data_IF_847715802846
#
_entry.id   IF_847715802846
#
_cell.length_a   1.000
_cell.length_b   1.000
_cell.length_c   1.000
_cell.angle_alpha   90.00
_cell.angle_beta   90.00
_cell.angle_gamma   90.00
#
_symmetry.space_group_name_H-M   'P 1'
#
loop_
_entity.id
_entity.type
_entity.pdbx_description
1 polymer ?
#
# COMPACT_ATOMS: atom_id res chain seq x y z
N UNK A 1 -1.16 15.30 31.95
CA UNK A 1 -1.43 15.12 30.10
C UNK A 1 -2.49 14.66 29.46
N UNK A 2 -2.88 13.30 30.27
CA UNK A 2 -4.27 12.17 30.18
C UNK A 2 -4.97 13.08 29.98
N UNK A 3 -5.93 14.48 30.63
CA UNK A 3 -7.14 14.58 30.60
C UNK A 3 -7.37 15.75 29.33
N UNK A 4 -5.98 16.39 28.83
CA UNK A 4 -6.28 17.16 27.47
C UNK A 4 -6.62 16.09 26.24
N UNK A 5 -5.90 15.09 26.25
CA UNK A 5 -5.97 13.78 25.36
C UNK A 5 -6.98 13.54 25.01
N UNK A 6 -8.12 13.58 26.37
CA UNK A 6 -9.34 12.45 26.68
C UNK A 6 -10.43 13.91 26.14
N UNK A 7 -10.29 15.12 25.57
CA UNK A 7 -10.90 15.86 25.53
C UNK A 7 -10.95 16.35 24.72
N UNK A 8 -10.11 16.04 23.34
CA UNK A 8 -9.87 15.66 22.35
C UNK A 8 -11.08 15.18 21.25
N UNK A 9 -12.04 15.85 20.99
CA UNK A 9 -12.79 15.04 19.82
C UNK A 9 -12.38 13.59 18.85
N UNK A 10 -11.13 14.48 18.73
CA UNK A 10 -10.79 13.30 17.12
C UNK A 10 -10.39 12.10 17.95
N UNK A 11 -10.52 10.99 17.38
CA UNK A 11 -9.91 9.63 17.88
C UNK A 11 -8.62 9.50 17.46
N UNK A 12 -7.79 9.50 18.92
CA UNK A 12 -6.34 9.09 18.83
C UNK A 12 -5.82 8.11 19.61
N UNK A 13 -4.89 7.61 18.79
CA UNK A 13 -4.33 6.41 19.40
C UNK A 13 -2.98 6.15 19.26
N UNK A 14 -2.07 6.28 20.59
CA UNK A 14 -0.75 5.94 20.72
C UNK A 14 -0.26 4.69 20.51
N UNK A 15 0.36 4.52 19.32
CA UNK A 15 1.17 2.67 19.37
C UNK A 15 2.83 3.03 19.92
N UNK A 16 2.98 1.79 20.95
CA UNK A 16 3.77 2.17 21.37
C UNK A 16 5.18 0.92 21.02
N UNK A 17 5.89 0.89 21.49
CA UNK A 17 7.13 -0.58 21.09
C UNK A 17 6.75 -1.87 20.79
N UNK A 18 7.14 -2.25 19.10
CA UNK A 18 5.94 -3.70 19.22
C UNK A 18 5.30 -3.70 18.35
N UNK A 19 4.04 -2.35 18.26
CA UNK A 19 2.95 -2.50 17.86
C UNK A 19 2.15 -2.33 19.41
N UNK A 20 2.76 -2.30 20.09
CA UNK A 20 1.40 -2.70 21.23
C UNK A 20 0.72 -1.13 21.10
N UNK A 21 -0.20 -1.04 21.99
CA UNK A 21 -1.75 -0.27 22.82
C UNK A 21 -0.95 0.38 23.94
N UNK A 22 -0.39 1.89 23.67
CA UNK A 22 0.52 2.40 24.75
C UNK A 22 -0.65 3.83 25.47
N UNK A 23 -1.75 3.86 24.22
CA UNK A 23 -2.51 4.81 24.97
C UNK A 23 -3.96 5.14 24.34
N UNK A 24 -5.37 4.60 24.85
CA UNK A 24 -6.62 5.13 23.36
C UNK A 24 -7.13 6.29 24.11
N UNK A 25 -7.78 7.14 23.34
CA UNK A 25 -8.76 8.41 24.03
C UNK A 25 -10.03 8.16 24.15
N UNK A 26 -10.86 8.41 24.38
CA UNK A 26 -12.18 8.18 24.90
C UNK A 26 -13.02 8.19 23.59
N UNK A 27 -12.44 9.40 22.65
CA UNK A 27 -13.04 9.51 21.33
C UNK A 27 -13.05 8.24 20.50
N UNK A 28 -11.56 7.42 20.34
CA UNK A 28 -11.17 6.35 19.83
C UNK A 28 -11.97 4.68 20.41
N UNK A 29 -12.18 5.22 21.60
CA UNK A 29 -12.87 4.02 22.09
C UNK A 29 -14.26 3.96 21.82
N UNK A 30 -15.10 5.30 21.21
CA UNK A 30 -16.41 5.32 20.96
C UNK A 30 -16.76 4.96 19.90
N UNK A 31 -15.99 5.37 19.13
CA UNK A 31 -15.32 5.38 17.60
C UNK A 31 -15.42 3.59 17.34
N UNK A 32 -14.78 3.07 17.72
CA UNK A 32 -14.40 1.68 17.87
C UNK A 32 -15.21 0.56 18.86
N UNK A 33 -16.22 1.05 19.54
CA UNK A 33 -17.21 0.37 20.51
C UNK A 33 -16.63 -0.03 21.44
N UNK A 34 -15.08 0.47 21.94
CA UNK A 34 -14.88 -0.27 23.31
C UNK A 34 -15.57 0.33 24.18
N UNK A 35 -16.04 0.00 25.19
CA UNK A 35 -16.77 0.40 26.82
C UNK A 35 -15.67 0.88 27.65
N UNK A 36 -14.42 0.08 27.83
CA UNK A 36 -13.35 0.17 28.58
C UNK A 36 -12.28 0.28 27.28
N UNK A 37 -11.94 1.31 27.28
CA UNK A 37 -10.43 1.37 25.92
C UNK A 37 -8.95 1.22 26.96
N UNK A 38 -9.45 1.54 27.83
CA UNK A 38 -8.00 1.19 29.05
C UNK A 38 -7.91 -0.15 29.12
N UNK A 39 -8.64 -1.16 28.98
CA UNK A 39 -8.38 -2.43 28.99
C UNK A 39 -7.42 -2.84 27.74
N UNK A 40 -7.32 -2.30 26.54
CA UNK A 40 -6.22 -2.37 25.93
C UNK A 40 -5.04 -2.22 26.23
N UNK A 41 -4.50 -1.02 26.80
CA UNK A 41 -3.26 -1.19 26.63
C UNK A 41 -2.45 -2.08 27.24
N UNK A 42 -1.67 -2.29 26.87
CA UNK A 42 -0.15 -3.48 26.54
C UNK A 42 -0.77 -4.36 25.53
N UNK A 43 -1.90 -4.61 24.98
CA UNK A 43 -2.50 -5.69 24.38
C UNK A 43 -1.60 -4.83 22.99
N UNK A 44 -1.87 -5.83 21.76
CA UNK A 44 -1.46 -5.51 20.12
C UNK A 44 -2.71 -4.64 19.34
N UNK A 45 -1.69 -3.52 19.58
CA UNK A 45 -2.56 -2.65 18.07
C UNK A 45 -3.40 -3.25 17.26
N UNK A 46 -2.88 -3.78 16.32
CA UNK A 46 -3.12 -4.55 15.17
C UNK A 46 -4.64 -5.34 15.63
N UNK A 47 -4.61 -6.31 16.61
CA UNK A 47 -5.82 -7.07 16.83
C UNK A 47 -6.83 -6.01 17.46
N UNK A 48 -6.52 -5.33 17.83
CA UNK A 48 -7.69 -4.05 18.41
C UNK A 48 -8.22 -3.06 17.35
N UNK A 49 -7.91 -2.85 16.46
CA UNK A 49 -8.23 -2.29 15.22
C UNK A 49 -8.35 -3.05 13.89
N UNK A 50 -7.98 -3.99 13.62
CA UNK A 50 -8.37 -4.76 12.39
C UNK A 50 -7.73 -5.67 11.93
N UNK A 51 -7.59 -7.23 13.22
CA UNK A 51 -6.83 -8.41 13.42
C UNK A 51 -7.46 -9.00 12.19
N UNK A 52 -8.76 -8.98 11.67
CA UNK A 52 -9.39 -9.80 10.84
C UNK A 52 -9.90 -8.58 9.69
N UNK A 53 -10.04 -8.77 8.97
CA UNK A 53 -10.36 -8.48 7.43
C UNK A 53 -12.14 -8.51 7.65
N UNK A 54 -13.12 -7.63 6.91
CA UNK A 54 -14.61 -6.85 7.21
C UNK A 54 -14.94 -8.49 6.86
N UNK A 55 -14.71 -9.35 6.02
CA UNK A 55 -15.20 -10.75 5.12
C UNK A 55 -14.59 -12.01 6.25
N UNK A 56 -13.83 -11.62 7.52
CA UNK A 56 -13.77 -12.63 8.45
C UNK A 56 -12.04 -13.09 8.16
N UNK A 57 -11.34 -12.88 6.76
CA UNK A 57 -10.33 -13.86 6.85
C UNK A 57 -9.36 -13.04 8.08
N UNK A 58 -7.88 -13.52 8.24
CA UNK A 58 -7.30 -12.82 8.77
C UNK A 58 -6.25 -11.84 8.26
N UNK A 59 -6.05 -11.17 9.26
CA UNK A 59 -5.49 -9.41 8.58
C UNK A 59 -3.89 -9.90 9.23
N UNK A 60 -3.05 -10.73 8.51
CA UNK A 60 -1.49 -10.32 9.35
C UNK A 60 -0.74 -8.76 9.32
N UNK A 61 -0.32 -8.70 10.63
CA UNK A 61 -0.17 -7.77 12.10
C UNK A 61 1.38 -7.10 10.39
N UNK A 62 2.00 -7.86 9.76
CA UNK A 62 3.44 -7.80 9.27
C UNK A 62 2.60 -6.60 7.36
N UNK A 63 1.22 -7.12 7.45
CA UNK A 63 0.91 -6.27 6.28
C UNK A 63 0.75 -4.95 6.45
N UNK A 64 0.13 -4.82 7.67
CA UNK A 64 -0.31 -3.59 8.56
C UNK A 64 0.34 -2.46 8.23
N UNK A 65 -0.14 -1.51 7.38
CA UNK A 65 -0.02 -0.68 6.88
C UNK A 65 0.51 0.71 8.12
N UNK A 66 -0.29 0.74 9.23
CA UNK A 66 -0.32 1.58 10.65
C UNK A 66 1.11 1.41 11.62
N UNK A 67 1.05 -0.21 11.80
CA UNK A 67 2.09 -0.03 12.66
C UNK A 67 3.32 0.01 11.95
N UNK A 68 3.61 -0.70 10.34
CA UNK A 68 4.50 -0.60 9.75
C UNK A 68 5.06 1.47 8.90
N UNK A 69 4.01 2.02 9.25
CA UNK A 69 4.18 3.26 8.69
C UNK A 69 5.32 4.21 8.62
N UNK A 70 6.17 3.72 9.51
CA UNK A 70 7.64 4.50 9.53
C UNK A 70 8.68 3.46 8.78
N UNK A 71 8.62 2.60 8.47
CA UNK A 71 9.55 1.85 7.48
C UNK A 71 9.45 1.89 6.35
N UNK A 72 8.52 2.56 5.49
CA UNK A 72 8.85 2.69 4.43
C UNK A 72 9.03 3.85 3.83
N UNK A 73 9.16 5.13 4.07
CA UNK A 73 9.94 6.30 3.68
C UNK A 73 8.61 7.07 2.66
N UNK A 74 7.56 6.81 2.83
CA UNK A 74 6.20 7.63 2.73
C UNK A 74 5.27 8.38 3.63
N UNK A 75 4.32 8.68 2.91
CA UNK A 75 3.12 9.89 3.82
C UNK A 75 2.10 9.30 4.60
N UNK A 76 2.71 9.42 5.98
CA UNK A 76 1.97 8.13 6.98
C UNK A 76 0.63 8.42 6.97
N UNK A 77 0.34 8.30 6.16
CA UNK A 77 -1.19 8.17 6.05
C UNK A 77 -2.48 7.53 5.19
N UNK A 78 -2.98 7.13 5.12
CA UNK A 78 -4.28 6.66 4.51
C UNK A 78 -5.74 6.26 4.90
N UNK A 79 -6.55 5.02 4.01
CA UNK A 79 -7.47 4.46 4.64
C UNK A 79 -7.68 3.18 4.97
N UNK A 80 -8.18 2.83 5.63
CA UNK A 80 -8.27 1.36 6.40
C UNK A 80 -9.87 0.99 6.69
N UNK A 81 -9.91 -0.05 6.94
CA UNK A 81 -11.12 -0.66 7.71
C UNK A 81 -10.71 -1.05 8.86
N UNK A 82 -11.33 -0.58 9.79
CA UNK A 82 -11.15 -0.81 11.48
C UNK A 82 -12.42 -1.84 11.35
N UNK A 83 -12.42 -2.67 12.90
CA UNK A 83 -13.36 -3.28 12.77
C UNK A 83 -13.76 -3.10 14.27
N UNK A 84 -14.84 -2.54 14.68
CA UNK A 84 -15.67 -2.05 15.92
C UNK A 84 -15.56 -3.36 17.36
N UNK A 85 -15.39 -3.87 18.59
CA UNK A 85 -15.95 -4.70 19.35
C UNK A 85 -16.48 -5.68 18.94
N UNK A 86 -17.39 -5.23 18.59
CA UNK A 86 -18.94 -5.97 18.31
C UNK A 86 -18.85 -6.36 16.79
N UNK A 87 -17.42 -6.66 16.06
CA UNK A 87 -17.14 -7.25 14.60
C UNK A 87 -17.66 -6.16 13.38
N UNK A 88 -18.35 -4.98 13.82
CA UNK A 88 -18.53 -4.07 12.55
C UNK A 88 -17.39 -3.55 11.95
N UNK A 89 -17.50 -3.39 10.65
CA UNK A 89 -16.60 -2.66 10.32
C UNK A 89 -16.99 -1.18 10.09
N UNK A 90 -15.71 -0.37 9.86
CA UNK A 90 -15.63 1.33 9.75
C UNK A 90 -14.89 1.69 8.80
N UNK A 91 -14.66 2.19 7.95
CA UNK A 91 -14.17 2.63 6.80
C UNK A 91 -13.52 3.91 7.58
N UNK A 92 -12.15 3.94 7.67
CA UNK A 92 -11.46 5.18 8.14
C UNK A 92 -10.69 5.62 7.32
N UNK A 93 -10.19 7.01 7.46
CA UNK A 93 -9.61 7.59 6.57
C UNK A 93 -8.12 7.83 8.39
N UNK A 94 -7.17 7.57 8.00
CA UNK A 94 -5.88 7.51 9.42
C UNK A 94 -4.38 8.00 8.68
N UNK A 95 -3.91 8.71 9.84
CA UNK A 95 -2.41 9.54 9.79
C UNK A 95 -1.73 8.78 11.20
N UNK A 96 -0.52 8.78 10.52
CA UNK A 96 0.33 8.26 11.67
C UNK A 96 1.60 9.83 11.83
N UNK A 97 1.83 10.18 13.17
CA UNK A 97 2.68 11.02 13.56
C UNK A 97 3.50 10.36 14.48
N UNK A 98 5.19 11.02 14.33
CA UNK A 98 5.93 10.32 14.91
C UNK A 98 5.84 11.25 16.84
N UNK A 99 6.14 11.00 17.51
CA UNK A 99 5.84 11.27 18.99
C UNK A 99 7.72 11.61 19.37
N UNK A 100 8.04 12.70 20.35
CA UNK A 100 8.94 12.99 20.68
C UNK A 100 9.39 11.79 21.72
N UNK A 101 9.06 10.93 21.93
CA UNK A 101 9.07 8.99 22.88
C UNK A 101 9.73 8.48 22.10
N UNK A 102 10.50 7.57 22.69
CA UNK A 102 11.14 6.37 21.83
C UNK A 102 9.96 5.35 21.50
N UNK A 103 10.08 4.79 19.64
CA UNK A 103 9.26 4.24 19.67
C UNK A 103 8.12 3.87 19.63
N UNK A 104 7.59 5.06 20.08
CA UNK A 104 5.82 5.85 20.04
C UNK A 104 5.72 6.67 18.87
N UNK A 105 4.38 6.30 18.22
CA UNK A 105 3.42 6.91 17.29
C UNK A 105 2.36 7.38 17.75
N UNK A 106 1.64 8.21 17.36
CA UNK A 106 0.48 9.03 17.60
C UNK A 106 -0.68 8.69 16.04
N UNK A 107 -1.16 7.58 16.06
CA UNK A 107 -2.30 7.15 15.19
C UNK A 107 -3.63 8.20 15.31
N UNK A 108 -3.71 9.13 14.45
CA UNK A 108 -5.58 9.68 14.17
C UNK A 108 -6.00 9.32 13.23
N UNK A 109 -7.38 8.95 13.42
CA UNK A 109 -8.43 8.69 12.67
C UNK A 109 -9.78 9.34 12.50
N UNK A 110 -10.52 9.53 11.48
CA UNK A 110 -11.92 9.49 11.47
C UNK A 110 -12.61 8.63 10.90
N UNK A 111 -14.00 8.53 11.34
CA UNK A 111 -14.95 7.59 10.48
C UNK A 111 -14.87 8.34 8.86
N UNK A 112 -14.85 8.02 7.83
CA UNK A 112 -15.15 8.69 6.48
C UNK A 112 -16.33 7.89 6.02
N UNK A 113 -17.95 8.20 6.54
CA UNK A 113 -19.30 7.72 5.37
C UNK A 113 -19.20 7.43 4.06
N UNK A 114 -19.20 6.25 3.51
CA UNK A 114 -19.55 6.55 1.51
C UNK A 114 -18.17 6.27 0.91
N UNK A 115 -16.93 6.26 1.99
CA UNK A 115 -15.83 5.59 1.03
C UNK A 115 -15.53 4.72 1.35
N UNK A 116 -15.63 3.49 0.81
CA UNK A 116 -15.66 2.32 1.21
C UNK A 116 -13.97 2.14 1.71
N UNK A 117 -14.21 1.59 2.99
CA UNK A 117 -12.27 1.42 3.09
C UNK A 117 -12.98 -0.24 2.39
N UNK A 118 -12.37 -0.40 1.32
CA UNK A 118 -13.01 -1.39 0.28
C UNK A 118 -12.79 -3.01 0.91
N UNK A 119 -13.56 -3.12 1.23
CA UNK A 119 -13.72 -4.69 1.11
C UNK A 119 -13.24 -5.50 -0.08
N UNK A 120 -12.33 -6.25 0.45
CA UNK A 120 -11.43 -6.61 -0.76
C UNK A 120 -11.28 -5.93 -1.79
N UNK A 121 -10.41 -4.49 -1.60
CA UNK A 121 -9.75 -3.72 -2.46
C UNK A 121 -8.83 -3.63 -1.98
N UNK A 122 -7.55 -3.76 -2.42
CA UNK A 122 -6.32 -4.33 -2.63
C UNK A 122 -5.39 -2.53 -2.09
N UNK A 123 -4.72 -2.56 -1.33
CA UNK A 123 -3.52 -1.10 -1.11
C UNK A 123 -3.02 -0.99 -2.17
N UNK A 124 -2.95 0.40 -2.37
CA UNK A 124 -1.58 0.64 -3.59
C UNK A 124 -0.08 0.08 -4.00
N UNK A 125 -0.13 -0.29 -2.46
CA UNK A 125 1.52 -0.97 -1.78
C UNK A 125 1.16 -2.36 -2.74
N UNK A 126 0.42 -2.82 -1.97
CA UNK A 126 0.18 -4.42 -2.62
C UNK A 126 0.20 -4.70 -4.20
N UNK A 127 -0.59 -3.58 -4.85
CA UNK A 127 -0.52 -3.11 -6.45
C UNK A 127 0.59 -3.15 -6.86
N UNK A 128 1.13 -2.34 -6.30
CA UNK A 128 2.54 -2.30 -6.97
C UNK A 128 3.60 -3.22 -7.00
N UNK A 129 3.55 -3.84 -5.56
CA UNK A 129 4.14 -5.56 -5.21
C UNK A 129 3.99 -6.45 -5.80
N UNK A 130 2.24 -6.67 -6.80
CA UNK A 130 2.49 -7.51 -7.41
C UNK A 130 2.75 -7.45 -8.93
N UNK A 131 2.67 -6.02 -9.15
CA UNK A 131 3.57 -5.65 -10.66
C UNK A 131 5.08 -5.61 -10.90
N UNK A 132 5.96 -5.46 -9.42
CA UNK A 132 6.98 -5.23 -9.22
C UNK A 132 7.46 -6.97 -9.26
N UNK A 133 6.87 -7.89 -8.49
CA UNK A 133 7.45 -9.36 -8.57
C UNK A 133 6.80 -9.89 -10.43
N UNK A 134 6.04 -9.72 -10.78
CA UNK A 134 5.14 -10.26 -12.04
C UNK A 134 5.23 -9.53 -13.33
N UNK A 135 6.12 -8.19 -13.28
CA UNK A 135 5.97 -7.48 -14.99
C UNK A 135 6.68 -8.14 -15.30
N UNK A 136 7.43 -9.14 -15.54
CA UNK A 136 8.82 -9.95 -16.02
C UNK A 136 7.62 -10.91 -17.57
N UNK A 137 6.63 -11.02 -16.52
CA UNK A 137 5.02 -12.48 -17.68
C UNK A 137 4.68 -11.17 -18.30
N UNK A 138 5.38 -11.83 -19.77
CA UNK A 138 4.09 -10.98 -21.17
C UNK A 138 2.92 -11.28 -20.96
N UNK A 139 1.98 -11.99 -19.82
CA UNK A 139 0.52 -12.33 -20.35
C UNK A 139 0.34 -11.56 -19.16
N UNK A 140 0.59 -10.60 -17.93
CA UNK A 140 0.56 -9.81 -16.98
C UNK A 140 0.35 -8.75 -17.78
N UNK A 141 -1.08 -8.07 -17.67
CA UNK A 141 -1.62 -6.72 -17.92
C UNK A 141 -2.17 -6.65 -16.61
N UNK A 142 -3.32 -5.14 -16.66
CA UNK A 142 -4.04 -4.64 -16.11
C UNK A 142 -5.19 -5.34 -15.12
N UNK A 143 -5.42 -6.32 -16.59
CA UNK A 143 -6.38 -7.04 -16.00
C UNK A 143 -5.97 -8.04 -15.76
N UNK A 144 -5.13 -8.94 -15.40
CA UNK A 144 -4.93 -9.92 -14.63
C UNK A 144 -4.31 -9.62 -12.89
N UNK A 145 -3.74 -8.36 -12.82
CA UNK A 145 -3.54 -7.36 -11.72
C UNK A 145 -4.69 -7.14 -11.13
N UNK A 146 -5.97 -7.05 -12.03
CA UNK A 146 -7.24 -7.15 -11.61
C UNK A 146 -7.92 -8.16 -10.61
N UNK A 147 -7.72 -9.30 -11.35
CA UNK A 147 -7.81 -10.56 -11.03
C UNK A 147 -7.33 -11.05 -10.13
N UNK A 148 -6.26 -11.08 -10.08
CA UNK A 148 -5.53 -11.64 -8.80
C UNK A 148 -5.45 -10.65 -7.76
N UNK A 149 -5.78 -9.66 -7.60
CA UNK A 149 -6.53 -8.45 -6.32
C UNK A 149 -7.84 -8.67 -6.03
N UNK A 150 -8.98 -9.66 -6.94
CA UNK A 150 -10.14 -9.89 -6.92
C UNK A 150 -10.89 -8.69 -7.29
N UNK A 151 -10.54 -7.85 -7.90
CA UNK A 151 -10.96 -6.52 -8.33
C UNK A 151 -11.20 -6.33 -9.68
N UNK A 152 -12.48 -5.42 -9.85
CA UNK A 152 -12.57 -4.94 -11.31
C UNK A 152 -11.18 -4.00 -11.92
N UNK A 153 -10.85 -3.95 -13.39
CA UNK A 153 -9.90 -2.34 -13.65
C UNK A 153 -10.18 -1.42 -13.26
N UNK A 154 -11.58 -0.92 -13.12
CA UNK A 154 -12.01 0.04 -12.61
C UNK A 154 -11.32 0.99 -11.40
N UNK A 155 -11.57 -0.28 -10.35
CA UNK A 155 -10.94 -0.22 -9.18
C UNK A 155 -9.53 0.10 -9.05
N UNK A 156 -8.77 -1.51 -9.79
CA UNK A 156 -7.14 -1.07 -9.65
C UNK A 156 -6.75 0.40 -10.55
N UNK A 157 -7.51 0.91 -11.47
CA UNK A 157 -7.13 2.18 -12.04
C UNK A 157 -7.94 3.46 -10.75
N UNK A 158 -8.87 3.04 -9.58
CA UNK A 158 -8.84 4.09 -9.17
C UNK A 158 -8.06 4.25 -8.11
N UNK A 159 -7.38 2.89 -7.45
CA UNK A 159 -6.44 3.00 -6.41
C UNK A 159 -5.48 3.64 -6.32
N UNK A 160 -4.87 3.31 -7.62
CA UNK A 160 -3.57 3.73 -8.26
C UNK A 160 -3.40 5.40 -8.72
N UNK A 161 -4.51 5.45 -9.25
CA UNK A 161 -5.27 6.76 -10.08
C UNK A 161 -4.88 8.41 -8.70
N UNK A 162 -5.20 7.20 -7.47
CA UNK A 162 -5.18 8.65 -6.46
C UNK A 162 -3.46 9.24 -6.18
N UNK A 163 -2.74 8.04 -6.34
CA UNK A 163 -1.63 8.57 -6.41
C UNK A 163 -0.93 8.90 -7.95
N UNK A 164 -1.76 8.93 -8.40
CA UNK A 164 -1.44 10.38 -9.93
C UNK A 164 -0.62 8.99 -10.78
N UNK A 165 -1.03 7.37 -10.82
CA UNK A 165 -0.21 6.35 -11.11
C UNK A 165 -1.13 5.58 -12.37
N UNK A 166 -0.61 5.54 -13.63
CA UNK A 166 -1.15 4.94 -14.61
C UNK A 166 -1.02 3.27 -13.96
N UNK A 167 -1.90 1.84 -14.05
CA UNK A 167 -1.17 0.58 -13.94
C UNK A 167 -0.56 0.23 -15.30
N UNK A 168 -1.38 0.83 -16.33
CA UNK A 168 -0.46 0.62 -17.34
C UNK A 168 1.12 1.15 -17.95
N UNK A 169 1.04 1.84 -16.81
CA UNK A 169 2.42 2.65 -16.90
C UNK A 169 3.06 2.43 -16.05
N UNK A 170 2.88 1.67 -15.00
CA UNK A 170 3.67 1.47 -14.07
C UNK A 170 4.06 0.13 -14.45
N UNK A 171 3.25 -0.70 -14.99
CA UNK A 171 3.99 -2.11 -15.59
C UNK A 171 4.70 -1.80 -16.63
N UNK A 172 4.66 -1.02 -17.31
CA UNK A 172 5.73 -0.72 -18.39
C UNK A 172 7.19 -0.25 -17.66
N UNK A 173 6.81 0.82 -16.97
CA UNK A 173 8.17 1.54 -16.09
C UNK A 173 9.24 0.24 -15.40
N UNK A 174 8.40 -0.37 -15.07
CA UNK A 174 9.13 -1.97 -14.37
C UNK A 174 9.61 -2.35 -15.50
N UNK A 175 8.92 -3.08 -16.64
CA UNK A 175 9.52 -4.05 -17.87
C UNK A 175 10.72 -2.77 -18.72
N UNK A 176 10.86 -1.79 -18.38
CA UNK A 176 11.79 -0.92 -19.25
C UNK A 176 12.78 -0.77 -18.11
N UNK A 177 12.74 -0.77 -16.57
CA UNK A 177 13.64 -0.60 -15.82
C UNK A 177 13.94 -2.30 -16.17
N UNK A 178 13.74 -3.26 -15.77
CA UNK A 178 14.28 -4.54 -16.30
C UNK A 178 15.25 -4.85 -17.41
N UNK A 179 14.53 -4.41 -18.40
CA UNK A 179 15.63 -4.24 -20.01
C UNK A 179 16.69 -3.67 -20.21
N UNK A 180 16.31 -2.17 -19.35
CA UNK A 180 17.86 -1.28 -19.21
C UNK A 180 18.77 -2.23 -18.88
N UNK A 181 18.51 -2.90 -17.07
CA UNK A 181 19.82 -3.63 -16.39
C UNK A 181 20.13 -4.85 -17.97
N UNK A 182 19.39 -5.62 -18.11
CA UNK A 182 19.64 -6.88 -18.98
C UNK A 182 20.37 -6.68 -20.31
N UNK A 183 20.14 -5.19 -21.23
CA UNK A 183 20.79 -4.72 -21.80
C UNK A 183 22.48 -4.52 -22.02
N UNK A 184 22.56 -3.71 -20.11
CA UNK A 184 23.70 -3.25 -19.58
C UNK A 184 24.10 -5.01 -19.52
N UNK A 185 24.06 -6.04 -19.66
CA UNK A 185 24.50 -7.26 -18.92
C UNK A 185 24.69 -7.54 -20.35
N UNK A 186 24.52 -6.77 -21.68
CA UNK A 186 25.04 -7.58 -22.71
C UNK A 186 23.83 -8.45 -23.37
N UNK A 187 22.27 -8.11 -23.30
CA UNK A 187 21.58 -9.02 -23.93
C UNK A 187 21.74 -9.22 -25.44
N UNK A 188 20.86 -9.62 -26.07
CA UNK A 188 20.48 -8.95 -27.34
C UNK A 188 19.38 -8.17 -26.88
N UNK A 189 19.05 -7.04 -28.30
CA UNK A 189 17.64 -6.18 -27.70
C UNK A 189 17.02 -7.07 -27.79
N UNK A 190 16.18 -8.02 -28.70
CA UNK A 190 15.35 -8.65 -28.36
C UNK A 190 15.04 -9.61 -27.37
N UNK A 191 15.62 -9.96 -27.16
CA UNK A 191 15.77 -10.92 -26.16
C UNK A 191 15.59 -10.09 -24.84
N UNK A 192 16.31 -9.29 -24.39
CA UNK A 192 16.04 -8.08 -23.72
C UNK A 192 14.46 -7.41 -23.50
N UNK A 193 13.98 -7.37 -24.67
CA UNK A 193 12.86 -6.96 -24.58
C UNK A 193 11.61 -7.93 -24.30
N UNK A 194 11.92 -9.43 -24.70
CA UNK A 194 11.12 -10.53 -24.31
C UNK A 194 11.37 -10.70 -22.63
N UNK A 195 12.81 -10.97 -22.37
CA UNK A 195 12.65 -11.54 -21.14
C UNK A 195 12.01 -10.10 -20.17
N UNK A 196 12.05 -8.90 -20.40
CA UNK A 196 11.67 -7.94 -19.14
C UNK A 196 10.22 -7.96 -19.79
N UNK A 197 9.12 -8.89 -20.52
CA UNK A 197 7.87 -8.94 -20.63
C UNK A 197 7.16 -8.41 -21.58
N UNK A 198 8.03 -7.44 -22.83
CA UNK A 198 7.11 -7.11 -23.97
C UNK A 198 7.08 -8.38 -24.50
N UNK A 199 5.71 -8.34 -25.48
CA UNK A 199 5.33 -9.26 -26.21
C UNK A 199 6.02 -8.93 -27.97
N UNK A 200 6.31 -7.44 -28.18
CA UNK A 200 6.39 -7.23 -29.68
C UNK A 200 7.73 -6.33 -29.19
N UNK A 201 8.95 -6.51 -29.95
CA UNK A 201 10.07 -5.88 -30.01
C UNK A 201 9.72 -4.44 -30.87
N UNK A 202 8.96 -3.92 -31.86
CA UNK A 202 8.62 -2.63 -32.04
C UNK A 202 8.06 -2.01 -30.71
N UNK A 203 6.98 -2.47 -29.57
CA UNK A 203 6.82 -1.69 -29.14
C UNK A 203 7.15 -1.79 -27.91
N UNK A 204 8.30 -2.59 -27.77
CA UNK A 204 9.37 -2.15 -26.51
C UNK A 204 10.20 -1.32 -27.09
N UNK A 205 10.86 -1.12 -28.61
CA UNK A 205 11.84 0.01 -28.90
C UNK A 205 11.17 0.83 -28.71
N UNK A 206 10.05 1.43 -28.78
CA UNK A 206 8.84 2.40 -29.14
C UNK A 206 9.06 3.02 -27.60
N UNK A 207 8.55 2.50 -26.90
CA UNK A 207 8.81 2.91 -25.58
C UNK A 207 9.78 3.03 -24.86
N UNK A 208 10.99 2.25 -24.94
CA UNK A 208 12.34 2.11 -24.45
C UNK A 208 12.89 3.69 -24.57
N UNK A 209 12.61 3.98 -26.09
CA UNK A 209 13.18 5.93 -26.68
C UNK A 209 12.65 6.65 -26.04
N UNK A 210 11.31 6.12 -25.61
CA UNK A 210 10.51 7.48 -25.26
C UNK A 210 10.96 7.53 -23.59
N UNK A 211 11.16 6.61 -22.94
CA UNK A 211 11.58 6.66 -21.69
C UNK A 211 13.20 6.99 -21.54
N UNK A 212 13.98 6.76 -22.46
CA UNK A 212 15.57 7.07 -22.31
C UNK A 212 16.53 7.78 -23.21
N UNK A 213 15.42 8.46 -23.89
CA UNK A 213 15.76 9.30 -25.13
C UNK A 213 16.73 8.83 -26.53
N UNK A 214 16.97 7.15 -26.57
CA UNK A 214 17.76 6.88 -27.24
C UNK A 214 17.37 5.65 -27.34
N UNK A 215 17.28 4.54 -28.90
CA UNK A 215 17.12 3.30 -29.22
C UNK A 215 17.47 2.65 -28.06
N UNK A 216 17.15 1.33 -28.06
CA UNK A 216 17.82 0.29 -27.03
C UNK A 216 18.89 -0.43 -27.90
N UNK A 217 19.14 -0.35 -29.23
CA UNK A 217 20.55 -1.09 -29.78
C UNK A 217 21.68 0.09 -29.53
N UNK A 218 20.99 1.35 -29.44
CA UNK A 218 22.42 2.78 -29.28
C UNK A 218 22.83 2.33 -28.01
N UNK A 219 21.74 2.47 -26.87
CA UNK A 219 21.73 1.85 -25.54
C UNK A 219 22.53 0.63 -25.49
N UNK A 220 22.29 -0.30 -25.81
CA UNK A 220 23.33 -1.44 -25.89
C UNK A 220 24.84 -1.39 -26.36
N UNK A 221 24.44 -0.77 -27.22
CA UNK A 221 26.86 -0.33 -27.43
C UNK A 221 27.03 0.61 -26.86
N UNK A 222 26.36 1.30 -26.16
CA UNK A 222 26.62 2.05 -25.20
C UNK A 222 27.44 1.87 -23.96
N UNK A 223 26.62 0.93 -23.73
CA UNK A 223 26.31 0.33 -22.17
C UNK A 223 27.87 -0.87 -22.13
N UNK A 224 28.11 -2.05 -23.48
CA UNK A 224 29.17 -2.83 -23.66
C UNK A 224 30.27 -1.98 -24.28
#
# INVERSE_FOLDING_TARGET
MHAVVDAVPQPLWVIGPGGAVAHVNAAAGRLLGYADARGLVGGPSHEALHGHRADGSAYPAHECPIVHASSHGGDPQGFEVFITSAGRPVDVAWRVAELPLPEHRLLSFAAQPGVPAARGVPAASALRAQVAARHRDPEFGVDVLARDAHVSVRTVQAVLGRAGESPAALIREHRLASAEVLLRDGMPVAAAGYAAGFRDPGTFARAFRRRFGVAPGAFARAAG
#
